data_IF_246656929073
#
_entry.id   IF_246656929073
#
_cell.length_a   1.000
_cell.length_b   1.000
_cell.length_c   1.000
_cell.angle_alpha   90.00
_cell.angle_beta   90.00
_cell.angle_gamma   90.00
#
_symmetry.space_group_name_H-M   'P 1'
#
loop_
_entity.id
_entity.type
_entity.pdbx_description
1 polymer ?
#
# COMPACT_ATOMS: atom_id res chain seq x y z
N UNK A 1 19.89 -6.84 -23.67
CA UNK A 1 20.36 -7.24 -23.17
C UNK A 1 20.16 -8.85 -22.56
N UNK A 2 19.10 -9.26 -22.87
CA UNK A 2 19.06 -10.78 -22.95
C UNK A 2 19.68 -11.59 -24.27
N UNK A 3 19.60 -10.77 -24.86
CA UNK A 3 20.40 -11.73 -26.37
C UNK A 3 22.03 -11.27 -26.00
N UNK A 4 22.46 -10.52 -25.04
CA UNK A 4 24.03 -10.88 -24.80
C UNK A 4 24.50 -11.33 -23.74
N UNK A 5 23.04 -11.43 -22.45
CA UNK A 5 23.39 -12.07 -21.48
C UNK A 5 21.94 -13.14 -21.04
N UNK A 6 21.53 -13.81 -21.77
CA UNK A 6 20.48 -14.85 -21.39
C UNK A 6 20.34 -14.85 -20.06
N UNK A 7 20.96 -15.38 -19.10
CA UNK A 7 21.04 -15.40 -18.11
C UNK A 7 20.91 -14.19 -16.91
N UNK A 8 20.93 -12.92 -16.95
CA UNK A 8 20.65 -12.11 -16.52
C UNK A 8 19.39 -11.79 -15.86
N UNK A 9 19.13 -12.35 -14.50
CA UNK A 9 18.04 -12.41 -14.16
C UNK A 9 17.19 -11.17 -13.55
N UNK A 10 17.89 -10.25 -13.81
CA UNK A 10 17.02 -8.75 -13.56
C UNK A 10 16.76 -8.43 -14.93
N UNK A 11 17.02 -8.68 -15.87
CA UNK A 11 16.25 -8.67 -17.62
C UNK A 11 15.07 -9.16 -17.84
N UNK A 12 14.91 -10.72 -16.73
CA UNK A 12 13.82 -11.34 -17.49
C UNK A 12 12.99 -10.85 -15.93
N UNK A 13 12.95 -10.46 -15.27
CA UNK A 13 12.11 -9.40 -13.90
C UNK A 13 11.67 -8.69 -14.93
N UNK A 14 12.47 -7.47 -15.52
CA UNK A 14 11.81 -6.11 -16.30
C UNK A 14 11.33 -6.28 -17.59
N UNK A 15 11.78 -7.58 -18.15
CA UNK A 15 10.97 -8.09 -19.26
C UNK A 15 9.46 -8.39 -18.70
N UNK A 16 9.56 -9.12 -17.48
CA UNK A 16 8.42 -9.60 -17.01
C UNK A 16 7.27 -8.66 -16.49
N UNK A 17 7.57 -7.14 -16.09
CA UNK A 17 7.51 -6.19 -15.67
C UNK A 17 6.11 -5.65 -16.75
N UNK A 18 7.51 -5.30 -17.61
CA UNK A 18 6.95 -4.83 -19.56
C UNK A 18 5.91 -5.08 -20.05
N UNK A 19 6.07 -6.87 -20.18
CA UNK A 19 4.70 -7.63 -20.03
C UNK A 19 3.37 -7.57 -19.21
N UNK A 20 3.76 -7.88 -18.50
CA UNK A 20 2.12 -7.49 -17.22
C UNK A 20 1.66 -5.97 -17.51
N UNK A 21 2.29 -4.88 -17.49
CA UNK A 21 2.04 -3.42 -18.12
C UNK A 21 0.87 -3.55 -19.52
N UNK A 22 1.72 -4.55 -20.05
CA UNK A 22 0.40 -5.20 -21.35
C UNK A 22 -0.49 -5.95 -21.49
N UNK A 23 -0.63 -6.12 -20.52
CA UNK A 23 -1.88 -7.43 -19.44
C UNK A 23 -1.15 -8.52 -20.40
N UNK A 24 -0.45 -9.02 -20.60
CA UNK A 24 -0.03 -10.48 -21.46
C UNK A 24 0.73 -11.17 -19.90
N UNK A 25 -0.39 -11.92 -19.55
CA UNK A 25 0.27 -11.92 -18.05
C UNK A 25 1.19 -13.60 -18.39
N UNK A 26 0.56 -14.77 -18.75
CA UNK A 26 1.38 -15.96 -19.29
C UNK A 26 2.78 -15.25 -19.68
N UNK A 27 3.20 -14.66 -20.52
CA UNK A 27 4.55 -14.08 -20.81
C UNK A 27 4.90 -13.71 -19.99
N UNK A 28 4.38 -12.74 -18.69
CA UNK A 28 5.24 -11.88 -17.86
C UNK A 28 5.55 -13.02 -16.73
N UNK A 29 4.37 -14.25 -16.26
CA UNK A 29 4.52 -15.27 -15.58
C UNK A 29 5.81 -15.80 -15.90
N UNK A 30 6.18 -16.19 -16.82
CA UNK A 30 7.22 -17.26 -17.77
C UNK A 30 8.75 -16.61 -17.86
N UNK A 31 8.58 -15.08 -17.93
CA UNK A 31 9.57 -14.33 -17.66
C UNK A 31 10.12 -14.17 -16.12
N UNK A 32 9.18 -13.94 -15.18
CA UNK A 32 9.48 -14.06 -13.48
C UNK A 32 10.32 -15.54 -13.41
N UNK A 33 9.29 -16.98 -13.78
CA UNK A 33 9.80 -17.69 -13.61
C UNK A 33 11.30 -18.08 -13.65
N UNK A 34 11.69 -17.69 -15.05
CA UNK A 34 12.75 -17.60 -15.28
C UNK A 34 13.97 -16.44 -14.95
N UNK A 35 13.49 -15.72 -14.23
CA UNK A 35 14.64 -14.79 -13.37
C UNK A 35 14.46 -15.88 -11.74
N UNK A 36 13.35 -16.13 -11.66
CA UNK A 36 13.81 -16.79 -10.33
C UNK A 36 14.46 -18.54 -10.59
N UNK A 37 14.40 -18.94 -11.39
CA UNK A 37 15.28 -20.18 -12.15
C UNK A 37 17.03 -19.98 -12.06
N UNK A 38 17.16 -18.80 -12.18
CA UNK A 38 18.81 -17.98 -12.41
C UNK A 38 18.92 -17.68 -11.11
N UNK A 39 17.90 -16.73 -10.09
CA UNK A 39 18.06 -16.27 -8.91
C UNK A 39 16.73 -16.40 -7.87
N UNK A 40 16.66 -18.01 -7.50
CA UNK A 40 16.10 -18.48 -6.75
C UNK A 40 15.77 -17.29 -5.38
N UNK A 41 16.52 -16.37 -4.67
CA UNK A 41 16.18 -15.71 -3.68
C UNK A 41 15.90 -14.85 -4.10
N UNK A 42 15.30 -14.03 -5.54
CA UNK A 42 15.18 -12.78 -5.77
C UNK A 42 13.39 -12.11 -5.52
N UNK A 43 13.44 -11.55 -4.10
CA UNK A 43 12.37 -11.16 -3.80
C UNK A 43 11.64 -10.16 -4.46
N UNK A 44 12.29 -9.45 -5.61
CA UNK A 44 11.10 -8.38 -6.70
C UNK A 44 10.36 -9.56 -7.21
N UNK A 45 11.25 -10.07 -8.07
CA UNK A 45 10.67 -11.21 -8.79
C UNK A 45 9.89 -12.38 -8.48
N UNK A 46 10.11 -12.47 -7.04
CA UNK A 46 8.92 -13.19 -6.25
C UNK A 46 7.07 -12.35 -5.80
N UNK A 47 7.17 -11.18 -5.64
CA UNK A 47 6.60 -10.43 -5.64
C UNK A 47 5.94 -10.26 -6.85
N UNK A 48 6.34 -9.58 -7.86
CA UNK A 48 5.77 -9.64 -9.37
C UNK A 48 5.31 -10.77 -9.79
N UNK A 49 5.82 -11.82 -9.96
CA UNK A 49 4.85 -13.32 -9.97
C UNK A 49 3.74 -13.24 -8.99
N UNK A 50 3.96 -13.46 -7.82
CA UNK A 50 2.75 -13.01 -6.86
C UNK A 50 1.56 -12.03 -7.67
N UNK A 51 1.83 -11.10 -7.62
CA UNK A 51 1.10 -10.36 -8.15
C UNK A 51 0.55 -10.62 -9.45
N UNK A 52 1.25 -10.80 -10.53
CA UNK A 52 0.58 -11.56 -12.15
C UNK A 52 -0.17 -12.75 -11.94
N UNK A 53 -0.03 -13.80 -11.05
CA UNK A 53 -0.21 -14.79 -10.06
C UNK A 53 -1.84 -14.13 -9.62
N UNK A 54 -1.63 -13.64 -8.75
CA UNK A 54 -3.16 -13.50 -8.37
C UNK A 54 -4.30 -12.48 -9.12
N UNK A 55 -3.72 -11.61 -10.44
CA UNK A 55 -4.28 -11.01 -11.47
C UNK A 55 -5.26 -11.84 -12.14
N UNK A 56 -4.64 -13.27 -12.58
CA UNK A 56 -4.79 -14.48 -12.85
C UNK A 56 -6.17 -15.14 -12.64
N UNK A 57 -5.86 -14.96 -11.18
CA UNK A 57 -6.67 -15.90 -10.34
C UNK A 57 -6.62 -17.14 -9.45
N UNK A 58 -4.97 -16.97 -9.90
CA UNK A 58 -4.20 -18.09 -9.25
C UNK A 58 -3.93 -17.74 -7.72
N UNK A 59 -4.76 -17.90 -6.89
CA UNK A 59 -4.89 -17.28 -5.84
C UNK A 59 -3.63 -17.95 -4.67
N UNK A 60 -3.73 -19.75 -4.86
CA UNK A 60 -2.81 -20.85 -4.28
C UNK A 60 -1.47 -20.77 -4.70
N UNK A 61 -1.51 -20.41 -6.05
CA UNK A 61 -0.02 -20.13 -6.88
C UNK A 61 0.69 -18.45 -6.16
N UNK A 62 0.40 -17.90 -6.44
CA UNK A 62 0.26 -16.55 -5.52
C UNK A 62 0.61 -16.39 -4.12
N UNK A 63 -0.09 -17.22 -3.57
CA UNK A 63 0.49 -17.04 -2.02
C UNK A 63 2.11 -17.39 -1.93
N UNK A 64 2.14 -18.64 -2.64
CA UNK A 64 3.89 -19.54 -2.85
C UNK A 64 4.51 -18.69 -3.13
N UNK A 65 4.74 -17.72 -3.86
CA UNK A 65 5.03 -17.02 -4.69
C UNK A 65 5.35 -15.60 -3.99
N UNK A 66 4.94 -15.08 -3.20
CA UNK A 66 4.88 -13.73 -1.88
C UNK A 66 5.51 -14.61 -0.82
N UNK A 67 4.99 -15.55 -0.50
CA UNK A 67 6.22 -15.89 0.84
C UNK A 67 7.66 -16.45 0.27
N UNK A 68 7.64 -16.53 -0.83
CA UNK A 68 9.16 -16.23 -1.35
C UNK A 68 9.93 -15.28 -1.06
N UNK A 69 9.17 -14.01 -1.32
CA UNK A 69 9.92 -12.69 -0.67
C UNK A 69 9.56 -12.21 1.02
N UNK A 70 11.10 -12.36 1.42
CA UNK A 70 11.41 -12.15 2.97
C UNK A 70 10.25 -10.00 2.85
N UNK A 71 9.85 -9.65 2.63
CA UNK A 71 9.29 -8.31 2.89
C UNK A 71 7.52 -8.24 3.21
N UNK A 72 7.52 -7.33 3.87
CA UNK A 72 6.44 -7.52 5.12
C UNK A 72 5.31 -6.92 3.85
N UNK A 73 5.00 -6.65 2.99
CA UNK A 73 4.31 -6.09 1.76
C UNK A 73 3.82 -7.19 1.53
N UNK A 74 4.45 -8.19 0.95
CA UNK A 74 4.76 -10.08 0.35
C UNK A 74 3.75 -10.45 1.54
N UNK A 75 4.08 -10.58 2.57
CA UNK A 75 3.48 -11.55 3.84
C UNK A 75 1.82 -10.92 3.86
N UNK A 76 1.81 -9.98 3.69
CA UNK A 76 0.06 -9.08 3.89
C UNK A 76 -0.63 -9.51 2.36
N UNK A 77 -0.44 -9.50 1.29
CA UNK A 77 -0.77 -9.72 -0.34
C UNK A 77 -0.59 -11.76 0.02
N UNK A 78 0.60 -12.06 0.93
CA UNK A 78 -0.20 -13.41 0.89
C UNK A 78 -1.50 -14.21 1.86
N UNK A 79 -1.76 -13.11 2.60
CA UNK A 79 -2.58 -13.42 4.01
C UNK A 79 -3.87 -12.75 3.37
N UNK A 80 -3.34 -11.59 2.48
CA UNK A 80 -5.10 -11.50 1.60
C UNK A 80 -5.27 -12.49 0.72
N UNK A 81 -4.48 -13.01 -0.02
CA UNK A 81 -4.85 -14.15 -1.12
C UNK A 81 -5.96 -15.09 -0.07
N UNK A 82 -5.12 -15.70 0.82
CA UNK A 82 -5.70 -16.64 1.47
C UNK A 82 -6.80 -16.34 2.24
N UNK A 83 -7.13 -15.00 2.42
CA UNK A 83 -8.75 -14.67 2.88
C UNK A 83 -9.61 -14.66 1.61
N UNK A 84 -9.22 -14.67 0.39
CA UNK A 84 -10.40 -14.61 -0.90
C UNK A 84 -10.14 -16.05 -1.73
N UNK A 85 -9.54 -16.59 -0.70
CA UNK A 85 -9.32 -18.38 -1.39
C UNK A 85 -10.86 -18.88 -0.26
N UNK A 86 -11.48 -18.09 0.94
CA UNK A 86 -12.21 -18.52 1.54
C UNK A 86 -11.91 -19.29 2.26
N UNK A 87 -10.19 -20.14 2.46
CA UNK A 87 -9.98 -21.09 3.56
C UNK A 87 -9.85 -20.04 4.57
N UNK A 88 -10.59 -20.07 5.37
CA UNK A 88 -10.46 -18.99 6.61
C UNK A 88 -9.37 -19.76 7.56
N UNK A 89 -9.42 -21.38 7.99
CA UNK A 89 -8.77 -22.12 8.57
C UNK A 89 -6.84 -21.77 8.78
N UNK A 90 -6.50 -22.00 7.02
CA UNK A 90 -5.76 -21.46 6.33
C UNK A 90 -5.28 -20.10 6.99
N UNK A 91 -6.19 -18.79 6.70
CA UNK A 91 -5.64 -17.67 7.00
C UNK A 91 -5.11 -17.56 8.56
N UNK A 92 -5.97 -18.44 9.24
CA UNK A 92 -6.04 -18.07 10.28
C UNK A 92 -4.89 -18.11 11.35
N UNK A 93 -4.59 -19.89 10.71
CA UNK A 93 -3.27 -20.28 11.08
C UNK A 93 -1.92 -19.25 10.32
N UNK A 94 -2.26 -19.23 9.81
CA UNK A 94 -1.10 -17.65 8.56
C UNK A 94 -0.90 -16.55 9.48
N UNK A 95 -2.39 -15.97 9.84
CA UNK A 95 -2.44 -14.86 10.82
C UNK A 95 -1.56 -15.00 12.39
N UNK A 96 -1.68 -15.81 13.08
CA UNK A 96 -1.60 -16.31 14.08
C UNK A 96 0.37 -16.12 13.84
N UNK A 97 0.77 -17.32 12.86
CA UNK A 97 2.10 -16.87 12.88
C UNK A 97 3.00 -15.69 12.43
N UNK A 98 2.29 -15.14 11.52
CA UNK A 98 2.41 -13.65 11.43
C UNK A 98 2.53 -12.25 13.13
N UNK A 99 1.41 -12.60 13.45
CA UNK A 99 1.45 -11.93 14.99
C UNK A 99 2.79 -12.85 16.04
N UNK A 100 3.43 -13.61 15.68
CA UNK A 100 4.53 -13.86 16.97
C UNK A 100 5.78 -13.56 16.18
N UNK A 101 5.86 -13.54 14.90
CA UNK A 101 7.18 -13.06 14.37
C UNK A 101 7.23 -11.36 13.84
N UNK A 102 5.86 -10.95 13.82
CA UNK A 102 5.81 -9.55 13.19
C UNK A 102 5.03 -8.78 13.74
N UNK A 103 4.46 -8.61 15.29
CA UNK A 103 2.60 -8.07 15.62
C UNK A 103 2.86 -6.96 15.38
N UNK A 104 4.18 -5.82 14.60
CA UNK A 104 3.82 -4.30 14.25
C UNK A 104 3.60 -4.11 12.63
N UNK A 105 3.06 -5.40 12.17
CA UNK A 105 3.14 -5.16 10.91
C UNK A 105 1.56 -4.58 10.67
N UNK A 106 1.62 -3.20 10.27
CA UNK A 106 0.71 -2.36 9.89
C UNK A 106 -0.52 -3.07 8.90
N UNK A 107 -0.17 -3.65 7.87
CA UNK A 107 -0.73 -3.70 6.52
C UNK A 107 -1.41 -5.78 7.13
N UNK A 108 -0.53 -6.38 7.76
CA UNK A 108 -1.62 -7.38 8.39
C UNK A 108 -2.52 -7.28 9.59
N UNK A 109 -2.17 -6.00 10.37
CA UNK A 109 -3.11 -5.48 11.19
C UNK A 109 -4.17 -5.06 11.09
N UNK A 110 -4.52 -4.29 9.18
CA UNK A 110 -5.53 -3.66 8.65
C UNK A 110 -6.48 -4.90 8.31
N UNK A 111 -5.66 -6.27 7.60
CA UNK A 111 -6.08 -7.14 7.03
C UNK A 111 -6.68 -7.91 8.17
N UNK A 112 -6.46 -8.14 9.33
CA UNK A 112 -7.05 -8.47 10.44
C UNK A 112 -8.05 -8.28 11.02
N UNK A 113 -8.32 -6.62 10.69
CA UNK A 113 -9.31 -6.09 11.42
C UNK A 113 -10.22 -6.35 10.20
N UNK A 114 -10.19 -6.42 9.17
CA UNK A 114 -11.11 -6.15 7.76
C UNK A 114 -11.44 -7.89 7.88
N UNK A 115 -10.71 -8.95 7.61
CA UNK A 115 -11.27 -10.28 8.12
C UNK A 115 -11.93 -10.44 9.36
N UNK A 116 -11.75 -9.66 10.68
CA UNK A 116 -12.84 -10.05 11.50
C UNK A 116 -13.88 -9.17 11.41
N UNK A 117 -13.79 -8.09 11.05
CA UNK A 117 -15.20 -7.50 10.48
C UNK A 117 -16.26 -8.15 10.00
N UNK A 118 -15.60 -8.22 8.76
CA UNK A 118 -16.42 -9.36 7.52
C UNK A 118 -17.39 -11.08 8.65
N UNK A 119 -16.23 -11.29 9.43
CA UNK A 119 -16.54 -12.02 9.93
C UNK A 119 -16.90 -12.37 11.24
N UNK A 120 -17.38 -10.93 11.53
CA UNK A 120 -18.42 -10.76 12.47
C UNK A 120 -17.68 -11.40 14.07
N UNK A 121 -16.49 -11.29 14.11
CA UNK A 121 -15.28 -11.89 15.24
C UNK A 121 -14.85 -11.05 15.82
N UNK A 122 -14.21 -10.83 17.13
CA UNK A 122 -13.11 -10.17 17.86
C UNK A 122 -11.78 -10.29 16.55
N UNK A 123 -10.89 -8.93 16.43
CA UNK A 123 -10.20 -8.72 16.05
C UNK A 123 -8.84 -9.35 17.12
N UNK A 124 -7.81 -10.41 16.52
CA UNK A 124 -6.65 -11.25 17.04
C UNK A 124 -5.51 -10.14 17.00
N UNK A 125 -5.56 -8.79 16.57
CA UNK A 125 -4.61 -9.07 16.40
C UNK A 125 -4.24 -7.61 17.29
N UNK A 126 -3.40 -7.17 18.17
CA UNK A 126 -3.40 -6.28 18.97
C UNK A 126 -2.47 -5.15 18.73
N UNK A 127 -3.03 -4.60 17.52
CA UNK A 127 -1.98 -3.11 17.08
C UNK A 127 -3.20 -2.27 17.03
N UNK A 128 -4.52 -2.79 16.34
CA UNK A 128 -5.32 -1.82 17.31
C UNK A 128 -6.94 -2.49 17.20
N UNK A 129 -7.00 -2.17 18.66
CA UNK A 129 -8.57 -3.16 19.23
C UNK A 129 -10.00 -2.44 19.00
N UNK A 130 -9.56 -0.88 18.85
CA UNK A 130 -11.11 -0.36 18.78
C UNK A 130 -10.32 1.31 17.65
N UNK A 131 -10.48 1.27 16.07
CA UNK A 131 -9.81 1.50 15.39
C UNK A 131 -11.00 3.07 15.24
N UNK A 132 -11.75 3.26 15.83
CA UNK A 132 -12.61 4.43 16.05
C UNK A 132 -11.86 4.89 16.76
N UNK A 133 -10.94 4.78 18.05
CA UNK A 133 -10.68 5.96 19.14
C UNK A 133 -9.73 6.28 18.75
N UNK A 134 -8.82 5.54 17.34
CA UNK A 134 -7.67 6.59 16.91
C UNK A 134 -8.46 7.85 16.01
N UNK A 135 -9.78 7.56 15.80
CA UNK A 135 -10.34 8.82 14.75
C UNK A 135 -10.67 9.59 15.87
N UNK A 136 -9.87 11.12 15.59
CA UNK A 136 -10.02 12.83 16.50
C UNK A 136 -10.34 13.25 15.30
N UNK A 137 -11.85 13.78 15.77
CA UNK A 137 -12.20 14.84 15.11
C UNK A 137 -11.74 16.29 15.48
N UNK A 138 -11.07 16.90 15.01
CA UNK A 138 -10.75 18.84 15.30
C UNK A 138 -11.39 19.66 14.31
N UNK A 139 -12.02 20.48 14.89
CA UNK A 139 -12.75 22.00 14.02
C UNK A 139 -11.54 22.66 13.60
N UNK A 140 -11.47 23.25 12.80
CA UNK A 140 -10.27 24.16 12.61
C UNK A 140 -10.43 25.71 13.25
N UNK A 141 -11.89 25.84 13.85
CA UNK A 141 -12.31 26.90 14.47
C UNK A 141 -11.61 27.03 15.77
N UNK A 142 -11.49 26.15 16.52
CA UNK A 142 -10.80 25.67 17.37
C UNK A 142 -9.01 26.18 17.50
N UNK A 143 -8.46 26.79 16.12
CA UNK A 143 -7.31 27.05 16.53
C UNK A 143 -7.25 28.69 15.68
N UNK A 144 -8.30 29.14 15.23
CA UNK A 144 -8.30 30.51 14.13
C UNK A 144 -9.67 30.82 14.59
N UNK A 145 -9.91 32.07 14.98
CA UNK A 145 -11.19 32.38 15.52
C UNK A 145 -12.17 33.05 14.07
N UNK A 146 -11.48 33.38 13.51
CA UNK A 146 -12.06 33.55 11.34
C UNK A 146 -11.42 32.64 10.86
N UNK A 147 -12.39 31.19 11.00
CA UNK A 147 -12.00 29.83 9.90
C UNK A 147 -11.90 30.10 8.56
N UNK A 148 -13.55 30.77 8.53
CA UNK A 148 -14.23 30.63 7.08
C UNK A 148 -13.19 31.54 6.39
N UNK A 149 -12.64 32.82 6.66
CA UNK A 149 -12.11 33.67 5.92
C UNK A 149 -10.58 32.95 5.99
N UNK A 150 -9.98 32.56 6.54
CA UNK A 150 -8.48 31.08 7.06
C UNK A 150 -8.62 29.96 6.28
N UNK A 151 -10.10 29.33 5.82
CA UNK A 151 -9.79 28.11 4.88
C UNK A 151 -10.67 29.23 3.49
N UNK A 152 -11.51 29.83 2.97
CA UNK A 152 -11.28 30.52 1.72
C UNK A 152 -9.66 31.22 1.43
N UNK A 153 -9.12 31.26 2.18
CA UNK A 153 -7.42 32.28 1.91
C UNK A 153 -6.92 30.61 1.53
N UNK A 154 -7.00 29.62 2.39
CA UNK A 154 -6.29 28.48 2.18
C UNK A 154 -6.52 27.78 0.67
N UNK A 155 -7.68 28.01 0.52
CA UNK A 155 -8.65 27.10 -1.11
C UNK A 155 -8.21 28.31 -2.10
N UNK A 156 -7.76 29.54 -1.89
CA UNK A 156 -7.25 30.12 -2.72
C UNK A 156 -5.69 30.60 -3.42
N UNK A 157 -5.13 30.09 -2.62
CA UNK A 157 -3.75 29.35 -2.10
C UNK A 157 -3.59 28.32 -2.93
N UNK A 158 -4.55 27.40 -2.56
CA UNK A 158 -4.57 25.72 -3.35
C UNK A 158 -4.76 26.07 -4.58
N UNK A 159 -5.61 26.66 -5.17
CA UNK A 159 -5.86 27.04 -6.61
C UNK A 159 -4.47 27.43 -7.43
N UNK A 160 -4.08 28.26 -6.93
CA UNK A 160 -3.31 28.88 -7.58
C UNK A 160 -1.88 28.04 -7.29
N UNK A 161 -1.79 26.82 -7.17
CA UNK A 161 -0.84 25.48 -6.96
C UNK A 161 -1.08 25.19 -8.57
N UNK A 162 0.56 24.81 -8.90
CA UNK A 162 0.64 24.02 -10.04
C UNK A 162 -0.16 22.42 -9.60
N UNK A 163 -1.24 22.30 -10.08
CA UNK A 163 -1.76 21.17 -9.83
C UNK A 163 -1.91 20.07 -11.20
N UNK A 164 -2.14 18.58 -10.84
CA UNK A 164 -2.23 18.33 -12.25
C UNK A 164 -3.20 17.12 -12.39
N UNK A 165 -4.38 16.90 -13.09
CA UNK A 165 -5.42 15.97 -12.87
C UNK A 165 -4.94 14.63 -13.58
N UNK A 166 -5.47 13.78 -12.70
CA UNK A 166 -5.42 12.59 -12.78
C UNK A 166 -3.74 12.07 -12.44
N UNK A 167 -2.75 12.81 -12.13
CA UNK A 167 -1.25 11.91 -12.34
C UNK A 167 -1.13 10.87 -12.64
N UNK A 168 -0.60 10.30 -13.41
CA UNK A 168 -0.32 8.89 -13.89
C UNK A 168 0.69 8.29 -12.59
N UNK A 169 0.25 7.02 -12.22
CA UNK A 169 0.72 5.94 -10.81
C UNK A 169 0.63 7.19 -9.46
N UNK A 170 -0.56 7.66 -10.01
CA UNK A 170 -0.85 8.44 -8.07
C UNK A 170 -2.01 7.74 -7.63
N UNK A 171 -2.69 7.78 -6.44
CA UNK A 171 -3.54 7.26 -5.58
C UNK A 171 -4.78 8.17 -6.08
N UNK A 172 -4.54 8.65 -6.64
CA UNK A 172 -6.03 10.40 -7.26
C UNK A 172 -6.37 9.68 -7.72
N UNK A 173 -8.17 9.64 -8.32
CA UNK A 173 -8.66 8.88 -9.08
C UNK A 173 -10.06 10.03 -9.12
N UNK A 174 -10.51 10.99 -10.21
CA UNK A 174 -11.48 11.90 -10.16
C UNK A 174 -10.76 13.19 -9.37
N UNK A 175 -9.65 13.80 -9.58
CA UNK A 175 -9.36 14.83 -8.73
C UNK A 175 -8.10 15.63 -9.19
N UNK A 176 -7.68 16.53 -8.56
CA UNK A 176 -6.69 17.11 -9.08
C UNK A 176 -5.55 16.77 -7.90
N UNK A 177 -4.21 16.84 -7.99
CA UNK A 177 -2.87 16.50 -7.51
C UNK A 177 -1.78 17.27 -7.53
N UNK A 178 -1.81 17.86 -6.26
CA UNK A 178 -0.32 19.20 -6.44
C UNK A 178 1.21 18.15 -6.20
N UNK A 179 2.12 18.63 -6.71
CA UNK A 179 3.26 18.65 -7.27
C UNK A 179 4.06 17.37 -5.61
N UNK A 180 3.21 17.90 -4.59
CA UNK A 180 3.57 16.50 -3.61
C UNK A 180 4.43 17.72 -2.03
N UNK A 181 4.62 18.74 -2.67
CA UNK A 181 5.79 20.03 -1.64
C UNK A 181 4.76 21.17 -0.96
N UNK A 182 3.29 20.73 -1.11
CA UNK A 182 2.42 22.06 -0.49
C UNK A 182 2.85 22.23 0.46
N UNK A 183 3.92 21.89 1.66
CA UNK A 183 4.73 22.28 2.71
C UNK A 183 6.05 22.49 2.26
N UNK A 184 6.58 22.76 1.55
CA UNK A 184 7.85 22.76 0.94
C UNK A 184 8.45 24.03 0.91
N UNK A 185 8.03 25.48 0.55
CA UNK A 185 7.89 26.62 0.99
C UNK A 185 6.53 27.55 1.49
N UNK A 186 6.12 26.95 2.16
CA UNK A 186 4.59 27.29 2.18
C UNK A 186 4.10 28.86 2.43
N UNK A 187 3.03 28.94 1.51
CA UNK A 187 2.35 30.63 2.24
C UNK A 187 2.32 30.65 3.34
N UNK A 188 2.24 32.02 3.85
CA UNK A 188 2.01 32.38 5.15
C UNK A 188 0.76 31.43 6.21
N UNK A 189 -0.75 31.35 5.02
CA UNK A 189 -1.55 30.79 5.58
C UNK A 189 -1.49 29.21 5.63
N UNK A 190 -0.40 28.33 4.56
CA UNK A 190 -0.28 27.49 4.76
C UNK A 190 0.72 26.87 5.51
N UNK A 191 1.64 28.21 6.39
CA UNK A 191 2.77 27.17 7.34
C UNK A 191 1.55 27.76 8.53
N UNK A 192 0.40 28.34 9.19
CA UNK A 192 -0.50 28.12 9.93
C UNK A 192 -1.13 27.01 9.84
N UNK A 193 -1.71 26.41 8.76
CA UNK A 193 -2.22 25.11 8.21
C UNK A 193 -1.01 23.99 8.83
N UNK A 194 0.28 24.05 8.79
CA UNK A 194 1.20 23.42 8.79
C UNK A 194 1.61 22.87 10.33
N UNK A 195 1.86 24.33 11.13
CA UNK A 195 1.62 23.91 12.20
C UNK A 195 0.42 23.80 13.31
N UNK A 196 -0.64 24.05 12.86
CA UNK A 196 -2.08 23.39 13.67
C UNK A 196 -1.86 21.92 13.41
N UNK A 197 -1.74 21.47 12.10
CA UNK A 197 -1.04 19.79 11.71
C UNK A 197 -0.31 19.18 12.77
N UNK A 198 0.74 19.31 12.91
CA UNK A 198 1.27 19.51 14.28
C UNK A 198 1.14 19.41 15.12
N UNK A 199 0.85 20.24 15.53
CA UNK A 199 -0.06 20.17 17.00
C UNK A 199 -1.26 19.41 17.20
N UNK A 200 -1.83 19.01 16.29
CA UNK A 200 -2.76 18.07 16.31
C UNK A 200 -2.18 17.00 16.35
N UNK A 201 -1.56 16.27 15.46
CA UNK A 201 -0.77 15.29 15.54
C UNK A 201 0.10 14.80 16.97
N UNK A 202 0.66 15.76 17.66
CA UNK A 202 1.53 15.67 18.89
C UNK A 202 0.51 15.62 19.95
N UNK A 203 -0.82 15.54 19.97
CA UNK A 203 -1.60 15.43 20.87
C UNK A 203 -2.14 13.60 20.88
N UNK A 204 -1.73 13.33 19.53
CA UNK A 204 -2.03 12.00 19.43
C UNK A 204 -0.85 11.29 19.68
N UNK A 205 0.23 11.71 20.09
CA UNK A 205 1.24 10.67 20.31
C UNK A 205 1.43 10.68 22.18
#
# INVERSE_FOLDING_TARGET
>A
ALTVKPDYAQAHNNLGVALQDQAKLDKAIKAYNKALSIKPYFSEASYNLGNALKEQGKLDEAIVAFEKSDDQISVAKALECAYFLGNYDNFDLRLNSILKSDPANIRVAAMSAFASNQRQRKDVYPFCTNPIELIKFSHIKNHISDSDSFITNILNEMNEQKSVWEPRNQTTKGGFQTNGKLFENPSPNMKILEDILKKELNLFR
#
